data_IF_684976565457
#
_entry.id   IF_684976565457
#
_cell.length_a   1.000
_cell.length_b   1.000
_cell.length_c   1.000
_cell.angle_alpha   90.00
_cell.angle_beta   90.00
_cell.angle_gamma   90.00
#
_symmetry.space_group_name_H-M   'P 1'
#
loop_
_entity.id
_entity.type
_entity.pdbx_description
1 polymer ?
#
# COMPACT_ATOMS: atom_id res chain seq x y z
N UNK A 1 3.72 26.07 6.14
CA UNK A 1 4.90 25.39 6.58
C UNK A 1 5.57 24.10 6.00
N UNK A 2 4.79 23.08 5.86
CA UNK A 2 5.20 21.61 5.47
C UNK A 2 5.21 21.85 4.08
N UNK A 3 3.85 22.06 3.50
CA UNK A 3 4.60 22.77 1.92
C UNK A 3 5.40 23.28 1.44
N UNK A 4 5.78 24.42 2.05
CA UNK A 4 6.85 25.46 1.67
C UNK A 4 8.30 24.55 1.72
N UNK A 5 8.11 23.89 2.81
CA UNK A 5 9.80 23.01 3.40
C UNK A 5 10.06 21.44 2.38
N UNK A 6 8.92 21.10 2.49
CA UNK A 6 8.64 20.21 1.27
C UNK A 6 9.04 20.71 -0.49
N UNK A 7 8.85 22.09 -1.01
CA UNK A 7 8.65 22.73 -1.91
C UNK A 7 10.44 22.89 -2.20
N UNK A 8 10.86 22.87 -0.83
CA UNK A 8 12.46 23.26 -0.86
C UNK A 8 13.22 22.10 -1.48
N UNK A 9 13.12 21.04 -0.68
CA UNK A 9 13.70 19.65 -0.90
C UNK A 9 13.28 18.98 -2.05
N UNK A 10 12.32 19.19 -2.59
CA UNK A 10 11.78 19.10 -3.94
C UNK A 10 13.20 19.57 -5.46
N UNK A 11 12.65 20.83 -5.03
CA UNK A 11 14.16 21.73 -5.81
C UNK A 11 15.58 20.82 -5.75
N UNK A 12 15.95 20.88 -4.35
CA UNK A 12 17.01 20.23 -4.17
C UNK A 12 17.33 18.52 -4.69
N UNK A 13 16.39 17.86 -4.59
CA UNK A 13 16.16 16.21 -4.67
C UNK A 13 15.44 16.06 -5.97
N UNK A 14 15.01 16.97 -6.54
CA UNK A 14 13.69 16.75 -7.69
C UNK A 14 12.65 15.28 -7.15
N UNK A 15 12.37 15.74 -6.08
CA UNK A 15 11.10 14.64 -5.85
C UNK A 15 10.06 15.30 -6.92
N UNK A 16 8.76 14.42 -6.61
CA UNK A 16 7.99 15.03 -7.09
C UNK A 16 7.15 16.41 -6.30
N UNK A 17 5.80 17.01 -7.19
CA UNK A 17 4.82 17.74 -6.20
C UNK A 17 4.32 17.71 -4.97
N UNK A 18 4.64 18.56 -4.70
CA UNK A 18 3.70 18.36 -3.08
C UNK A 18 2.66 18.18 -3.20
N UNK A 19 1.63 18.50 -4.45
CA UNK A 19 0.44 18.39 -4.75
C UNK A 19 0.04 16.72 -4.88
N UNK A 20 0.93 15.98 -5.85
CA UNK A 20 0.87 14.74 -6.43
C UNK A 20 1.38 13.44 -5.25
N UNK A 21 1.82 14.03 -4.06
CA UNK A 21 2.14 13.43 -3.45
C UNK A 21 1.40 13.62 -2.10
N UNK A 22 0.57 14.64 -1.99
CA UNK A 22 -0.12 14.83 -0.65
C UNK A 22 -1.23 13.64 -1.14
N UNK A 23 -1.95 13.95 -2.51
CA UNK A 23 -3.04 13.01 -2.96
C UNK A 23 -2.65 11.74 -2.74
N UNK A 24 -1.58 11.40 -2.92
CA UNK A 24 -1.14 9.89 -2.88
C UNK A 24 -1.30 9.14 -1.34
N UNK A 25 -0.41 9.64 -0.80
CA UNK A 25 0.37 9.84 0.53
C UNK A 25 0.32 10.64 1.92
N UNK A 26 -0.69 11.73 1.48
CA UNK A 26 -0.94 12.57 2.77
C UNK A 26 -0.49 12.96 3.53
N UNK A 27 0.42 14.03 3.01
CA UNK A 27 1.37 14.52 3.27
C UNK A 27 0.84 15.44 4.67
N UNK A 28 -0.21 16.64 3.53
CA UNK A 28 -0.93 16.80 4.91
C UNK A 28 -1.25 16.76 6.21
N UNK A 29 -0.62 15.07 6.79
CA UNK A 29 -1.40 14.90 7.90
C UNK A 29 -0.07 15.01 9.20
N UNK A 30 0.93 15.45 8.13
CA UNK A 30 2.74 15.59 8.87
C UNK A 30 2.69 17.02 9.20
N UNK A 31 3.29 16.58 10.98
CA UNK A 31 2.57 17.71 11.92
C UNK A 31 4.21 18.41 12.10
N UNK A 32 5.16 17.80 12.16
CA UNK A 32 6.49 18.37 12.50
C UNK A 32 7.47 18.50 11.09
N UNK A 33 8.28 19.48 11.00
CA UNK A 33 9.00 19.51 9.68
C UNK A 33 10.45 19.26 9.87
N UNK A 34 10.29 19.16 10.89
CA UNK A 34 12.02 18.43 10.91
C UNK A 34 12.02 17.04 10.23
N UNK A 35 13.25 16.23 9.62
CA UNK A 35 13.65 15.33 9.12
C UNK A 35 12.35 15.07 8.33
N UNK A 36 11.83 15.76 7.66
CA UNK A 36 10.36 15.93 7.00
C UNK A 36 10.51 14.58 5.48
N UNK A 37 12.17 14.07 4.96
CA UNK A 37 11.85 13.16 4.14
C UNK A 37 11.57 12.02 5.02
N UNK A 38 12.21 11.67 6.11
CA UNK A 38 11.51 10.68 6.87
C UNK A 38 10.49 10.44 7.47
N UNK A 39 9.70 11.56 7.24
CA UNK A 39 8.01 11.71 7.28
C UNK A 39 7.18 11.32 6.32
N UNK A 40 8.02 11.97 5.16
CA UNK A 40 7.01 11.71 4.41
C UNK A 40 7.19 9.96 3.42
N UNK A 41 8.49 9.58 3.59
CA UNK A 41 8.79 8.04 3.79
C UNK A 41 7.86 7.18 4.53
N UNK A 42 7.40 7.61 5.83
CA UNK A 42 6.76 6.69 6.85
C UNK A 42 5.21 7.14 6.33
N UNK A 43 4.94 8.02 5.71
CA UNK A 43 3.64 8.02 5.17
C UNK A 43 3.63 6.69 3.76
N UNK A 44 4.56 7.09 2.92
CA UNK A 44 4.93 6.07 2.21
C UNK A 44 4.75 4.93 2.32
N UNK A 45 5.13 4.16 3.69
CA UNK A 45 5.66 3.02 4.08
C UNK A 45 4.04 2.71 4.63
N UNK A 46 3.10 3.30 5.36
CA UNK A 46 2.01 3.15 5.55
C UNK A 46 0.46 3.29 4.75
N UNK A 47 0.96 3.61 3.48
CA UNK A 47 0.04 3.94 2.15
C UNK A 47 0.51 2.27 1.68
N UNK A 48 1.97 2.01 1.15
CA UNK A 48 1.91 0.51 0.89
C UNK A 48 2.25 -0.60 1.43
N UNK A 49 2.06 -0.82 3.04
CA UNK A 49 1.57 -1.73 3.99
C UNK A 49 0.15 -1.54 4.58
N UNK A 50 -0.49 -0.94 4.07
CA UNK A 50 -2.28 -0.98 4.05
C UNK A 50 -2.11 -1.65 2.95
N UNK A 51 -1.99 -1.19 1.42
CA UNK A 51 -2.34 -2.02 0.12
C UNK A 51 -2.12 -3.34 0.04
N UNK A 52 -0.63 -3.84 0.81
CA UNK A 52 -0.30 -4.67 1.18
C UNK A 52 -1.32 -6.00 1.99
N UNK A 53 -1.13 -5.53 3.20
CA UNK A 53 -1.77 -5.89 4.05
C UNK A 53 -3.71 -6.62 3.50
N UNK A 54 -4.12 -5.64 2.67
CA UNK A 54 -5.50 -5.87 2.53
C UNK A 54 -5.19 -6.74 1.54
N UNK A 55 -4.05 -6.88 0.41
CA UNK A 55 -4.63 -7.98 -0.71
C UNK A 55 -3.42 -9.22 0.12
N UNK A 56 -2.86 -9.25 1.16
CA UNK A 56 -2.26 -10.07 1.67
C UNK A 56 -3.27 -11.22 2.33
N UNK A 57 -4.50 -11.09 2.14
CA UNK A 57 -6.16 -11.74 3.00
C UNK A 57 -6.13 -12.38 2.09
N UNK A 58 -5.63 -12.73 0.81
CA UNK A 58 -6.56 -13.38 -0.79
C UNK A 58 -5.48 -14.50 0.16
N UNK A 59 -4.24 -14.81 -0.11
CA UNK A 59 -3.36 -15.25 0.12
C UNK A 59 -3.15 -16.17 1.44
N UNK A 60 -3.21 -15.49 2.28
CA UNK A 60 -3.05 -15.58 3.59
C UNK A 60 -4.04 -15.57 4.13
N UNK A 61 -5.60 -15.52 4.28
CA UNK A 61 -6.84 -15.18 4.95
C UNK A 61 -6.44 -15.40 6.39
N UNK A 62 -7.38 -14.80 7.26
CA UNK A 62 -7.25 -14.89 8.55
C UNK A 62 -8.28 -15.43 8.97
N UNK A 63 -8.00 -17.03 9.67
CA UNK A 63 -8.91 -17.87 10.04
C UNK A 63 -9.94 -17.66 10.88
N UNK A 64 -9.75 -16.62 11.35
CA UNK A 64 -10.78 -15.93 12.69
C UNK A 64 -11.98 -14.38 11.94
N UNK A 65 -11.46 -13.90 10.77
CA UNK A 65 -11.77 -13.28 10.05
C UNK A 65 -12.82 -14.39 9.07
N UNK A 66 -14.40 -14.07 9.34
CA UNK A 66 -15.10 -14.29 8.62
C UNK A 66 -14.77 -13.82 7.24
N UNK A 67 -14.80 -12.66 6.55
CA UNK A 67 -14.67 -11.84 5.84
C UNK A 67 -13.46 -12.38 4.82
N UNK A 68 -12.50 -12.66 5.51
CA UNK A 68 -11.19 -13.22 4.58
C UNK A 68 -11.47 -14.35 4.56
N UNK A 69 -11.73 -15.24 5.19
CA UNK A 69 -12.48 -16.63 4.89
C UNK A 69 -13.30 -16.63 3.93
N UNK A 70 -14.37 -16.05 3.43
CA UNK A 70 -15.25 -15.71 2.76
C UNK A 70 -14.42 -15.53 1.25
N UNK A 71 -13.76 -14.41 1.33
CA UNK A 71 -13.61 -12.90 0.44
C UNK A 71 -12.42 -14.18 -0.34
N UNK A 72 -11.37 -14.67 -0.14
CA UNK A 72 -10.25 -15.69 -0.71
C UNK A 72 -10.76 -16.60 -1.10
N UNK A 73 -12.07 -17.24 -1.39
CA UNK A 73 -12.77 -18.04 -2.19
C UNK A 73 -12.95 -18.10 -3.05
N UNK A 74 -13.14 -16.64 -3.56
CA UNK A 74 -13.30 -15.99 -4.97
C UNK A 74 -11.71 -15.50 -5.69
N UNK A 75 -11.19 -16.43 -5.51
CA UNK A 75 -9.49 -15.92 -5.95
C UNK A 75 -8.90 -17.59 -6.47
N UNK A 76 -8.80 -17.61 -7.88
CA UNK A 76 -8.28 -19.10 -7.88
C UNK A 76 -6.99 -18.83 -8.07
N UNK A 77 -5.96 -20.25 -7.76
CA UNK A 77 -4.73 -20.28 -7.76
C UNK A 77 -3.88 -19.63 -8.40
N UNK A 78 -4.59 -19.36 -9.31
CA UNK A 78 -4.03 -18.74 -10.38
C UNK A 78 -4.23 -16.80 -10.29
N UNK A 79 -4.89 -16.40 -9.55
CA UNK A 79 -5.21 -15.42 -8.93
C UNK A 79 -4.09 -15.17 -7.87
N UNK A 80 -3.59 -16.33 -7.33
CA UNK A 80 -2.96 -15.96 -5.87
C UNK A 80 -1.71 -15.90 -5.92
N UNK A 81 -1.41 -16.50 -7.23
CA UNK A 81 0.03 -16.63 -7.78
C UNK A 81 -0.07 -14.92 -8.37
N UNK A 82 -0.31 -14.31 -8.69
CA UNK A 82 -0.11 -12.34 -9.56
C UNK A 82 -0.99 -11.96 -8.21
N UNK A 83 -1.57 -11.74 -7.04
CA UNK A 83 -1.34 -11.49 -5.98
C UNK A 83 -0.15 -11.38 -4.94
N UNK A 84 0.31 -12.74 -4.71
CA UNK A 84 1.68 -13.05 -4.69
C UNK A 84 2.84 -12.23 -5.26
N UNK A 85 2.85 -12.10 -6.72
CA UNK A 85 3.90 -11.17 -7.38
C UNK A 85 3.75 -9.55 -6.81
N UNK A 86 2.67 -9.36 -7.21
CA UNK A 86 2.38 -8.10 -6.87
C UNK A 86 2.85 -7.73 -4.76
N UNK A 87 2.44 -8.50 -3.94
CA UNK A 87 3.45 -8.73 -2.14
C UNK A 87 4.24 -8.60 -2.58
N UNK A 88 4.95 -9.06 -3.53
CA UNK A 88 6.68 -9.44 -3.67
C UNK A 88 7.28 -8.28 -3.68
N UNK A 89 6.70 -7.03 -4.59
CA UNK A 89 7.28 -5.92 -5.20
C UNK A 89 7.07 -5.08 -4.33
N UNK A 90 5.93 -4.80 -3.86
CA UNK A 90 5.03 -3.88 -2.58
C UNK A 90 6.22 -4.55 -1.03
N UNK A 91 6.76 -5.85 -0.93
CA UNK A 91 7.82 -6.25 0.33
C UNK A 91 9.17 -5.47 -0.20
N UNK A 92 9.62 -5.79 -1.16
CA UNK A 92 10.65 -5.26 -1.89
C UNK A 92 10.97 -3.65 -1.60
N UNK A 93 9.71 -2.72 -1.88
CA UNK A 93 9.68 -1.69 -1.56
C UNK A 93 9.47 -1.09 0.42
N UNK A 94 9.24 -2.10 0.87
CA UNK A 94 9.01 -2.03 2.64
C UNK A 94 10.48 -2.14 3.48
N UNK A 95 10.58 -3.28 2.76
CA UNK A 95 12.40 -3.77 3.08
C UNK A 95 13.28 -2.75 2.56
N UNK A 96 12.99 -1.62 1.42
CA UNK A 96 14.19 -0.96 1.01
C UNK A 96 13.79 0.66 1.81
N UNK A 97 12.53 0.64 2.29
CA UNK A 97 11.97 1.88 3.80
C UNK A 97 12.89 1.39 4.81
N UNK A 98 12.66 0.63 5.27
CA UNK A 98 13.66 -0.22 6.62
C UNK A 98 15.02 0.19 6.30
N UNK A 99 15.78 -0.46 5.40
CA UNK A 99 17.20 -0.19 4.67
C UNK A 99 17.43 1.57 5.45
N UNK A 100 16.54 1.98 4.13
CA UNK A 100 16.95 3.90 4.68
C UNK A 100 16.81 4.38 5.95
N UNK A 101 16.10 3.66 6.24
CA UNK A 101 15.44 4.27 7.91
C UNK A 101 16.86 3.54 8.77
N UNK A 102 17.38 2.47 8.67
CA UNK A 102 18.32 2.11 9.45
C UNK A 102 19.83 2.92 8.45
N UNK A 103 19.96 3.30 7.59
CA UNK A 103 21.09 3.87 7.01
C UNK A 103 20.68 5.51 7.43
N UNK A 104 19.71 6.07 7.59
CA UNK A 104 19.88 7.66 8.25
C UNK A 104 20.64 8.39 7.39
N UNK A 105 20.41 8.12 5.72
CA UNK A 105 20.74 9.06 4.70
C UNK A 105 19.96 9.87 3.99
N UNK A 106 19.93 10.75 4.21
CA UNK A 106 19.11 11.99 3.26
C UNK A 106 18.64 12.08 1.83
N UNK A 107 20.13 11.28 0.99
CA UNK A 107 19.94 11.33 0.11
C UNK A 107 19.74 10.45 -0.64
N UNK A 108 19.84 8.99 0.29
CA UNK A 108 19.01 7.73 0.10
C UNK A 108 17.48 7.93 0.24
N UNK A 109 16.69 8.86 1.36
CA UNK A 109 15.74 8.85 1.42
C UNK A 109 15.05 9.58 -0.09
N UNK A 110 15.49 10.85 -0.15
CA UNK A 110 15.32 10.78 -1.60
C UNK A 110 14.65 10.56 -2.61
N UNK A 111 16.23 9.66 -3.08
CA UNK A 111 16.25 8.91 -3.87
C UNK A 111 14.98 7.44 -3.76
N UNK A 112 15.33 6.95 -2.47
CA UNK A 112 14.11 6.06 -2.94
C UNK A 112 12.41 6.46 -2.80
N UNK A 113 11.97 7.82 -2.32
CA UNK A 113 11.16 8.48 -2.06
C UNK A 113 10.66 8.56 -4.12
N UNK A 114 11.46 8.69 -4.91
CA UNK A 114 11.59 8.90 -6.61
C UNK A 114 11.08 7.64 -7.01
N UNK A 115 12.00 6.72 -6.49
CA UNK A 115 11.94 5.31 -6.81
C UNK A 115 10.16 4.83 -6.75
N UNK A 116 9.57 4.91 -5.11
CA UNK A 116 8.37 4.58 -4.94
C UNK A 116 7.28 5.12 -5.47
N UNK A 117 7.52 6.40 -5.75
CA UNK A 117 6.55 6.95 -6.52
C UNK A 117 6.35 6.67 -7.94
N UNK A 118 7.49 6.83 -8.30
CA UNK A 118 7.33 6.24 -10.00
C UNK A 118 6.57 4.57 -9.87
N UNK A 119 7.01 3.71 -8.72
CA UNK A 119 6.56 2.48 -9.09
C UNK A 119 5.00 2.37 -8.49
N UNK A 120 4.13 3.62 -7.57
CA UNK A 120 3.06 3.41 -7.38
C UNK A 120 2.37 3.46 -8.14
N UNK A 121 2.12 4.10 -9.27
CA UNK A 121 0.97 4.28 -10.56
C UNK A 121 0.52 2.71 -10.44
N UNK A 122 1.51 1.51 -11.06
CA UNK A 122 1.40 0.17 -11.72
C UNK A 122 1.16 -0.73 -10.49
N UNK A 123 1.50 -0.46 -8.61
CA UNK A 123 1.24 -1.21 -7.68
C UNK A 123 -0.38 -1.12 -7.77
N UNK A 124 -0.85 -0.01 -7.42
CA UNK A 124 -2.19 0.78 -7.13
C UNK A 124 -2.86 0.26 -8.11
N UNK A 125 -2.55 0.43 -9.16
CA UNK A 125 -3.65 0.12 -10.65
C UNK A 125 -3.70 -1.49 -10.37
N UNK A 126 -2.94 -2.74 -10.05
CA UNK A 126 -3.18 -3.87 -9.92
C UNK A 126 -3.43 -4.19 -8.49
N UNK A 127 -3.40 -3.97 -7.23
CA UNK A 127 -3.72 -3.65 -5.98
C UNK A 127 -5.73 -3.87 -6.45
N UNK A 128 -5.93 -2.48 -6.61
CA UNK A 128 -7.28 -1.85 -7.10
C UNK A 128 -8.50 -3.36 -7.97
N UNK A 129 -7.12 -4.10 -9.02
CA UNK A 129 -8.31 -5.19 -9.68
C UNK A 129 -8.50 -5.95 -8.65
N UNK A 130 -8.06 -6.24 -7.86
CA UNK A 130 -7.92 -7.18 -6.54
C UNK A 130 -8.94 -6.68 -5.87
N UNK A 131 -8.67 -5.60 -5.04
CA UNK A 131 -9.75 -4.96 -4.25
C UNK A 131 -10.94 -4.94 -4.78
N UNK A 132 -11.15 -4.56 -5.88
CA UNK A 132 -12.47 -4.38 -6.45
C UNK A 132 -13.15 -5.73 -6.97
N UNK A 133 -12.23 -6.50 -7.13
CA UNK A 133 -12.73 -8.35 -6.47
C UNK A 133 -13.29 -8.61 -5.56
N UNK A 134 -12.44 -8.52 -4.54
CA UNK A 134 -13.02 -8.05 -2.97
C UNK A 134 -14.24 -7.68 -2.88
N UNK A 135 -14.79 -6.26 -3.42
CA UNK A 135 -15.81 -5.66 -3.45
C UNK A 135 -16.95 -6.48 -3.97
N UNK A 136 -16.93 -7.25 -5.38
CA UNK A 136 -17.74 -8.04 -5.91
C UNK A 136 -18.47 -9.19 -5.39
N UNK A 137 -17.52 -10.05 -4.44
CA UNK A 137 -17.20 -10.95 -3.98
C UNK A 137 -18.55 -10.70 -2.86
N UNK A 138 -18.91 -9.79 -2.40
CA UNK A 138 -20.34 -9.47 -1.79
C UNK A 138 -21.53 -9.15 -2.73
N UNK A 139 -21.30 -9.41 -3.71
CA UNK A 139 -23.08 -8.81 -4.50
C UNK A 139 -22.61 -9.90 -5.62
N UNK A 140 -21.53 -11.06 -5.36
CA UNK A 140 -22.40 -12.21 -5.70
C UNK A 140 -23.57 -12.87 -4.98
N UNK A 141 -24.85 -13.02 -5.94
CA UNK A 141 -26.15 -13.92 -4.94
C UNK A 141 -25.63 -14.92 -4.39
N UNK A 142 -25.20 -14.87 -2.93
CA UNK A 142 -25.12 -16.00 -1.77
C UNK A 142 -26.17 -17.01 -2.51
N UNK A 143 -25.81 -18.27 -2.99
CA UNK A 143 -26.95 -19.21 -2.49
C UNK A 143 -27.28 -20.13 -1.07
N UNK A 144 -28.10 -19.58 -0.48
CA UNK A 144 -28.54 -19.03 0.66
C UNK A 144 -28.90 -20.54 1.57
N UNK A 145 -27.93 -21.52 0.94
CA UNK A 145 -27.45 -22.27 2.05
C UNK A 145 -26.11 -22.22 2.86
N UNK A 146 -25.23 -21.05 2.16
CA UNK A 146 -23.95 -20.73 3.12
C UNK A 146 -23.87 -20.15 4.14
N UNK A 147 -25.46 -19.61 4.52
CA UNK A 147 -25.83 -18.22 5.61
C UNK A 147 -25.77 -19.03 6.83
N UNK A 148 -26.15 -20.31 6.54
CA UNK A 148 -26.71 -21.06 8.06
C UNK A 148 -25.31 -21.67 8.75
N UNK A 149 -24.61 -22.61 8.00
CA UNK A 149 -23.42 -22.90 8.49
C UNK A 149 -22.51 -22.47 9.08
N UNK A 150 -22.61 -21.39 9.29
CA UNK A 150 -21.58 -19.96 10.12
C UNK A 150 -22.01 -19.86 10.76
N UNK A 151 -23.60 -19.48 11.41
CA UNK A 151 -23.45 -19.09 12.54
C UNK A 151 -24.46 -19.65 13.38
N UNK A 152 -23.91 -21.29 13.44
CA UNK A 152 -24.41 -22.31 14.36
C UNK A 152 -25.53 -23.17 14.09
#
# INVERSE_FOLDING_TARGET
MIKETYETLCKEHKLPSYEEMDQEFDLCSIEEEHHLLRSVKKRMDDRVHYVGSLVETIIRPNPESYSDMYECRYFSDADKKKVYELLREMHHILRSLDESNVLCNEKRDAQLINEIFAAWPALKKEALSFIGRLKDAWRAQSNGKEHISYLG
#
